data_IF_484328208947
#
_entry.id   IF_484328208947
#
_cell.length_a   1.000
_cell.length_b   1.000
_cell.length_c   1.000
_cell.angle_alpha   90.00
_cell.angle_beta   90.00
_cell.angle_gamma   90.00
#
_symmetry.space_group_name_H-M   'P 1'
#
loop_
_entity.id
_entity.type
_entity.pdbx_description
1 polymer ?
#
# COMPACT_ATOMS: atom_id res chain seq x y z
N UNK A 1 -29.54 -1.75 -3.81
CA UNK A 1 -28.37 -2.57 -4.12
C UNK A 1 -28.79 -4.12 -3.44
N UNK A 2 -29.07 -5.03 -3.95
CA UNK A 2 -29.77 -6.48 -3.42
C UNK A 2 -28.07 -7.37 -2.29
N UNK A 3 -28.02 -6.62 -1.18
CA UNK A 3 -26.43 -7.36 -0.33
C UNK A 3 -27.11 -8.84 -0.46
N UNK A 4 -28.13 -9.27 -0.38
CA UNK A 4 -28.03 -11.23 -0.25
C UNK A 4 -27.68 -11.31 -1.55
N UNK A 5 -27.50 -11.00 -2.44
CA UNK A 5 -26.67 -11.29 -3.81
C UNK A 5 -25.77 -11.23 -4.16
N UNK A 6 -25.16 -10.66 -3.10
CA UNK A 6 -23.83 -10.43 -1.99
C UNK A 6 -23.02 -11.65 -1.51
N UNK A 7 -23.98 -11.61 -0.12
CA UNK A 7 -23.74 -12.87 0.20
C UNK A 7 -23.83 -14.41 -0.01
N UNK A 8 -24.99 -14.48 -1.13
CA UNK A 8 -25.64 -15.42 -1.76
C UNK A 8 -23.67 -15.40 -2.81
N UNK A 9 -23.63 -14.70 -3.89
CA UNK A 9 -22.14 -14.59 -4.22
C UNK A 9 -20.85 -15.54 -3.31
N UNK A 10 -20.23 -14.90 -2.06
CA UNK A 10 -19.64 -15.21 -1.75
C UNK A 10 -19.35 -16.34 -1.07
N UNK A 11 -20.90 -17.06 -0.85
CA UNK A 11 -21.44 -18.59 -0.54
C UNK A 11 -21.11 -19.66 -0.94
N UNK A 12 -21.21 -18.88 -2.75
CA UNK A 12 -20.78 -19.92 -3.73
C UNK A 12 -19.08 -19.71 -4.19
N UNK A 13 -18.34 -19.20 -3.11
CA UNK A 13 -17.21 -18.92 -3.32
C UNK A 13 -16.62 -18.09 -4.35
N UNK A 14 -17.65 -17.13 -4.91
CA UNK A 14 -17.11 -15.70 -5.64
C UNK A 14 -16.77 -15.14 -5.21
N UNK A 15 -15.47 -14.24 -5.53
CA UNK A 15 -15.30 -12.90 -5.15
C UNK A 15 -15.48 -12.01 -6.21
N UNK A 16 -16.01 -11.16 -5.18
CA UNK A 16 -16.61 -9.75 -5.55
C UNK A 16 -15.45 -8.60 -4.75
N UNK A 17 -14.60 -8.49 -6.46
CA UNK A 17 -13.53 -7.05 -6.23
C UNK A 17 -13.81 -5.53 -5.79
N UNK A 18 -14.92 -5.50 -6.59
CA UNK A 18 -15.71 -4.02 -6.42
C UNK A 18 -17.03 -3.93 -7.15
N UNK A 19 -17.55 -2.95 -6.87
CA UNK A 19 -19.31 -2.86 -6.79
C UNK A 19 -19.15 -1.24 -8.15
N UNK A 20 -18.77 -1.55 -9.29
CA UNK A 20 -19.46 -0.26 -10.04
C UNK A 20 -20.31 0.45 -10.30
N UNK A 21 -20.46 1.52 -9.91
CA UNK A 21 -21.95 2.73 -9.86
C UNK A 21 -21.62 3.36 -10.84
N UNK A 22 -22.79 3.69 -11.83
CA UNK A 22 -23.20 4.62 -12.52
C UNK A 22 -23.95 4.99 -12.83
N UNK A 23 -24.37 6.65 -12.62
CA UNK A 23 -25.60 7.26 -12.99
C UNK A 23 -26.03 6.80 -14.55
N UNK A 24 -27.34 6.45 -14.44
CA UNK A 24 -27.87 6.09 -15.88
C UNK A 24 -28.66 7.43 -16.29
N UNK A 25 -28.48 7.90 -17.58
CA UNK A 25 -29.54 9.28 -17.25
C UNK A 25 -30.68 8.74 -19.00
N UNK A 26 -31.62 9.00 -18.59
CA UNK A 26 -32.98 8.41 -18.96
C UNK A 26 -33.83 8.33 -18.87
N UNK A 27 -35.47 8.10 -19.93
CA UNK A 27 -36.63 8.44 -19.30
C UNK A 27 -36.56 7.07 -18.45
N UNK A 28 -37.39 7.30 -17.21
CA UNK A 28 -37.97 6.28 -16.44
C UNK A 28 -36.95 6.47 -15.23
N UNK A 29 -35.87 7.07 -15.45
CA UNK A 29 -34.79 7.50 -14.05
C UNK A 29 -34.92 8.62 -13.34
N UNK A 30 -35.17 8.96 -11.93
CA UNK A 30 -35.05 9.72 -10.90
C UNK A 30 -33.60 10.88 -11.35
N UNK A 31 -33.61 11.77 -11.53
CA UNK A 31 -32.11 12.18 -11.27
C UNK A 31 -31.96 12.34 -10.02
N UNK A 32 -30.53 11.78 -9.57
CA UNK A 32 -30.01 12.11 -8.79
C UNK A 32 -29.03 12.73 -8.66
N UNK A 33 -28.95 14.13 -7.36
CA UNK A 33 -28.32 15.14 -7.44
C UNK A 33 -26.66 14.11 -7.62
N UNK A 34 -25.88 15.35 -7.97
CA UNK A 34 -24.37 15.14 -8.21
C UNK A 34 -23.57 14.82 -6.86
N UNK A 35 -24.09 15.65 -5.71
CA UNK A 35 -23.67 15.66 -4.28
C UNK A 35 -24.10 14.22 -3.55
N UNK A 36 -25.62 13.34 -4.10
CA UNK A 36 -25.83 12.49 -3.33
C UNK A 36 -25.32 11.18 -3.84
N UNK A 37 -24.95 11.53 -5.48
CA UNK A 37 -24.39 10.21 -6.53
C UNK A 37 -22.91 10.22 -5.58
N UNK A 38 -21.91 11.44 -5.40
CA UNK A 38 -20.58 11.42 -4.84
C UNK A 38 -20.53 10.31 -3.78
N UNK A 39 -21.37 10.98 -2.22
CA UNK A 39 -21.68 10.35 -1.09
C UNK A 39 -22.41 9.10 -1.55
N UNK A 40 -23.16 8.74 -2.02
CA UNK A 40 -23.17 7.29 -2.22
C UNK A 40 -22.35 6.35 -2.91
N UNK A 41 -21.35 6.51 -3.83
CA UNK A 41 -20.28 6.24 -4.57
C UNK A 41 -19.39 6.03 -3.31
N UNK A 42 -19.13 7.21 -2.59
CA UNK A 42 -18.16 7.00 -1.29
C UNK A 42 -18.90 5.81 -0.03
N UNK A 43 -19.94 5.73 -0.16
CA UNK A 43 -20.53 4.70 1.01
C UNK A 43 -20.27 3.75 0.66
N UNK A 44 -20.49 3.06 -0.82
CA UNK A 44 -19.95 1.85 -1.32
C UNK A 44 -18.67 1.79 -1.27
N UNK A 45 -17.91 2.23 -1.17
CA UNK A 45 -16.74 1.91 -1.39
C UNK A 45 -16.00 2.01 -0.24
N UNK A 46 -16.58 2.74 0.80
CA UNK A 46 -16.03 2.33 1.88
C UNK A 46 -16.70 0.93 2.77
N UNK A 47 -17.90 0.77 2.81
CA UNK A 47 -18.97 -0.17 3.81
C UNK A 47 -18.62 -1.64 2.79
N UNK A 48 -18.18 -1.57 1.40
CA UNK A 48 -18.11 -2.96 0.78
C UNK A 48 -16.74 -3.05 -0.20
N UNK A 49 -16.11 -2.24 -0.59
CA UNK A 49 -15.22 -2.53 -1.46
C UNK A 49 -13.99 -2.86 -0.76
N UNK A 50 -13.84 -1.68 0.09
CA UNK A 50 -12.70 -1.59 1.22
C UNK A 50 -12.73 -3.21 2.11
N UNK A 51 -14.04 -3.30 2.56
CA UNK A 51 -13.73 -4.85 3.20
C UNK A 51 -13.49 -5.60 2.47
N UNK A 52 -13.99 -5.83 1.64
CA UNK A 52 -14.16 -6.80 0.63
C UNK A 52 -11.99 -6.69 0.07
N UNK A 53 -11.07 -5.68 -0.30
CA UNK A 53 -9.76 -5.83 -0.66
C UNK A 53 -8.96 -6.11 0.96
N UNK A 54 -9.58 -5.77 1.98
CA UNK A 54 -8.97 -6.24 3.17
C UNK A 54 -9.12 -7.93 3.40
N UNK A 55 -10.17 -8.65 3.47
CA UNK A 55 -10.92 -9.77 3.09
C UNK A 55 -9.52 -10.80 1.84
N UNK A 56 -9.52 -9.98 0.59
CA UNK A 56 -8.60 -10.44 -0.26
C UNK A 56 -7.49 -10.51 -0.13
N UNK A 57 -6.79 -9.44 0.43
CA UNK A 57 -5.34 -9.25 0.54
C UNK A 57 -5.24 -8.72 2.23
N UNK A 58 -5.34 -9.72 2.86
CA UNK A 58 -5.18 -9.44 4.37
C UNK A 58 -3.51 -9.41 4.82
N UNK A 59 -2.72 -10.18 4.06
CA UNK A 59 -1.33 -10.15 4.42
C UNK A 59 -0.42 -9.51 3.51
N UNK A 60 -0.33 -9.88 2.17
CA UNK A 60 0.59 -9.71 1.15
C UNK A 60 0.08 -10.44 -0.29
N UNK A 61 0.92 -9.46 -0.79
CA UNK A 61 0.67 -9.75 -2.53
C UNK A 61 2.40 -10.23 -3.17
N UNK A 62 2.42 -10.37 -4.49
CA UNK A 62 3.52 -10.62 -5.41
C UNK A 62 3.09 -9.24 -6.50
N UNK A 63 3.72 -8.45 -6.13
CA UNK A 63 3.87 -7.38 -7.61
C UNK A 63 4.99 -8.18 -9.11
N UNK A 64 3.95 -7.61 -10.20
CA UNK A 64 4.66 -8.21 -11.84
C UNK A 64 5.13 -7.52 -12.21
N UNK A 65 4.18 -6.16 -12.08
CA UNK A 65 4.52 -5.39 -13.34
C UNK A 65 4.44 -3.69 -12.30
N UNK A 66 5.57 -3.21 -12.24
CA UNK A 66 5.85 -2.45 -11.10
C UNK A 66 6.54 -1.19 -11.92
N UNK A 67 5.99 0.27 -11.44
CA UNK A 67 6.11 1.29 -12.34
C UNK A 67 6.66 2.74 -11.49
N UNK A 68 7.43 3.50 -11.59
CA UNK A 68 8.01 4.43 -10.84
C UNK A 68 6.90 5.95 -10.99
N UNK A 69 6.22 6.53 -10.29
CA UNK A 69 5.69 7.86 -10.64
C UNK A 69 6.71 8.91 -9.52
N UNK A 70 6.47 10.16 -10.15
CA UNK A 70 7.06 11.45 -9.51
C UNK A 70 6.08 12.48 -9.37
N UNK A 71 6.01 12.95 -8.15
CA UNK A 71 4.76 14.23 -8.24
C UNK A 71 4.90 15.55 -9.84
N UNK A 72 6.02 15.23 -10.51
CA UNK A 72 5.76 16.01 -11.63
C UNK A 72 5.09 15.00 -12.86
N UNK A 73 4.84 13.87 -12.83
CA UNK A 73 4.60 13.08 -13.54
C UNK A 73 2.62 12.84 -13.42
N UNK A 74 2.40 12.97 -11.94
CA UNK A 74 0.89 13.44 -11.99
C UNK A 74 0.33 14.66 -12.20
N UNK A 75 1.23 15.37 -12.75
CA UNK A 75 0.42 16.79 -13.60
C UNK A 75 0.06 16.59 -14.85
N UNK A 76 0.56 15.59 -15.45
CA UNK A 76 0.52 15.57 -16.82
C UNK A 76 -0.56 14.54 -16.83
N UNK A 77 -1.26 13.74 -15.54
CA UNK A 77 -2.01 12.50 -16.11
C UNK A 77 -3.53 13.01 -15.95
N UNK A 78 -4.77 12.73 -16.58
CA UNK A 78 -6.19 13.65 -16.04
C UNK A 78 -6.28 12.98 -15.14
N UNK A 79 -7.14 13.97 -14.48
CA UNK A 79 -7.65 13.87 -13.37
C UNK A 79 -8.50 12.51 -13.19
N UNK A 80 -9.15 12.01 -13.60
CA UNK A 80 -10.05 10.92 -13.79
C UNK A 80 -9.11 9.42 -13.73
N UNK A 81 -7.63 9.78 -14.60
CA UNK A 81 -7.43 8.67 -14.34
C UNK A 81 -6.35 8.48 -13.03
N UNK A 82 -6.61 9.33 -12.02
CA UNK A 82 -6.23 9.16 -10.70
C UNK A 82 -7.02 8.16 -9.45
N UNK A 83 -6.31 7.42 -9.24
CA UNK A 83 -6.70 6.56 -8.19
C UNK A 83 -6.93 7.76 -7.07
N UNK A 84 -7.81 7.62 -5.68
CA UNK A 84 -7.52 7.97 -4.46
C UNK A 84 -6.25 8.18 -3.91
N UNK A 85 -5.77 6.80 -4.02
CA UNK A 85 -3.90 7.08 -3.40
C UNK A 85 -3.32 8.34 -4.20
N UNK A 86 -3.44 8.04 -4.98
CA UNK A 86 -2.67 9.34 -6.24
C UNK A 86 -3.13 10.70 -5.45
N UNK A 87 -3.90 11.05 -4.13
CA UNK A 87 -4.67 12.68 -3.81
C UNK A 87 -3.69 12.83 -3.07
N UNK A 88 -2.97 11.95 -1.99
CA UNK A 88 -2.80 11.90 -0.90
C UNK A 88 -1.26 11.74 -1.55
N UNK A 89 -0.04 11.75 -2.10
CA UNK A 89 1.08 11.83 -2.05
C UNK A 89 2.09 12.93 -1.20
N UNK A 90 1.27 13.98 -0.90
CA UNK A 90 1.80 14.98 0.27
C UNK A 90 2.24 13.81 1.66
N UNK A 91 1.94 12.81 1.65
CA UNK A 91 1.92 11.83 2.36
C UNK A 91 3.65 11.18 2.54
N UNK A 92 3.71 10.69 1.00
CA UNK A 92 5.03 10.05 0.45
C UNK A 92 6.09 10.97 0.35
N UNK A 93 5.86 12.33 0.42
CA UNK A 93 6.88 13.09 0.15
C UNK A 93 7.36 13.62 -1.21
N UNK A 94 8.40 14.53 -1.25
CA UNK A 94 8.66 14.72 -2.60
C UNK A 94 9.39 13.73 -4.02
N UNK A 95 9.65 12.95 -3.30
CA UNK A 95 10.37 11.61 -3.90
C UNK A 95 9.98 10.63 -4.99
N UNK A 96 8.17 10.47 -4.38
CA UNK A 96 7.33 9.73 -5.66
C UNK A 96 7.01 8.20 -4.83
N UNK A 97 6.53 7.58 -5.97
CA UNK A 97 5.74 6.12 -5.21
C UNK A 97 6.11 5.44 -6.43
N UNK A 98 6.67 4.27 -5.95
CA UNK A 98 6.01 2.91 -6.84
C UNK A 98 4.75 2.44 -6.72
N UNK A 99 4.41 2.26 -7.59
CA UNK A 99 2.97 1.31 -8.07
C UNK A 99 3.44 -0.28 -8.73
N UNK A 100 2.77 -0.78 -8.59
CA UNK A 100 2.61 -1.76 -9.20
C UNK A 100 1.02 -2.77 -9.18
N UNK A 101 1.34 -4.12 -9.49
CA UNK A 101 0.00 -4.88 -9.71
C UNK A 101 0.35 -6.15 -9.57
N UNK A 102 -0.02 -7.07 -9.74
CA UNK A 102 -0.24 -8.76 -9.81
C UNK A 102 -0.95 -8.70 -11.60
N UNK A 103 0.22 -9.81 -12.03
CA UNK A 103 -0.43 -10.14 -13.34
C UNK A 103 -2.20 -11.12 -12.88
N UNK A 104 -2.84 -10.92 -13.88
CA UNK A 104 -4.45 -11.42 -13.80
C UNK A 104 -5.43 -10.35 -14.64
N UNK A 105 -6.31 -11.14 -14.31
CA UNK A 105 -7.70 -10.16 -15.54
C UNK A 105 -7.84 -8.56 -14.79
N UNK A 106 -7.88 -8.76 -13.53
CA UNK A 106 -8.36 -7.96 -12.49
C UNK A 106 -7.55 -7.47 -11.56
N UNK A 107 -6.11 -7.01 -11.82
CA UNK A 107 -5.09 -6.38 -10.93
C UNK A 107 -5.39 -5.60 -9.86
N UNK A 108 -4.75 -5.69 -8.87
CA UNK A 108 -5.08 -4.71 -7.84
C UNK A 108 -3.65 -3.50 -7.40
N UNK A 109 -4.33 -2.18 -7.36
CA UNK A 109 -2.98 -1.10 -7.81
C UNK A 109 -2.70 -0.92 -6.31
N UNK A 110 -1.55 -1.85 -6.41
CA UNK A 110 -0.51 -1.50 -4.88
C UNK A 110 0.59 -0.33 -5.07
N UNK A 111 0.62 0.38 -3.68
CA UNK A 111 1.04 1.65 -3.96
C UNK A 111 2.76 1.39 -2.68
N UNK A 112 4.01 1.40 -2.91
CA UNK A 112 4.78 1.52 -2.13
C UNK A 112 5.79 3.00 -2.46
N UNK A 113 5.70 3.12 -0.68
CA UNK A 113 5.67 5.06 -0.32
C UNK A 113 7.86 5.04 -0.94
N UNK A 114 8.67 3.89 -1.75
CA UNK A 114 9.96 4.24 -2.13
C UNK A 114 10.27 3.83 -3.64
N UNK A 115 10.93 3.91 -4.23
CA UNK A 115 11.35 3.02 -5.07
C UNK A 115 12.08 2.06 -5.30
N UNK A 116 11.84 1.00 -5.60
CA UNK A 116 12.05 -0.64 -5.78
C UNK A 116 12.67 -0.61 -7.35
N UNK A 117 13.34 -1.72 -7.03
CA UNK A 117 13.53 -2.20 -8.90
C UNK A 117 12.51 -3.10 -9.78
N UNK A 118 12.73 -2.14 -10.72
CA UNK A 118 11.74 -1.89 -11.85
C UNK A 118 11.35 -3.38 -12.26
N UNK A 119 12.23 -4.12 -12.54
CA UNK A 119 12.40 -5.07 -13.70
C UNK A 119 12.45 -6.52 -13.04
N UNK A 120 12.01 -6.70 -11.37
CA UNK A 120 11.46 -7.75 -11.07
C UNK A 120 10.45 -8.35 -10.39
N UNK A 121 9.92 -9.16 -10.27
CA UNK A 121 8.69 -9.31 -8.99
C UNK A 121 8.95 -9.16 -7.65
N UNK A 122 8.12 -8.48 -6.80
CA UNK A 122 8.28 -8.26 -5.30
C UNK A 122 7.52 -8.60 -4.66
N UNK A 123 8.04 -8.96 -3.26
CA UNK A 123 7.17 -9.68 -2.75
C UNK A 123 6.63 -8.24 -1.21
N UNK A 124 5.17 -8.55 -1.46
CA UNK A 124 4.68 -6.73 -0.58
C UNK A 124 4.03 -7.53 0.54
N UNK A 125 4.29 -6.65 1.51
CA UNK A 125 3.54 -6.77 2.77
C UNK A 125 2.54 -5.79 2.84
N UNK A 126 1.11 -5.83 2.65
CA UNK A 126 -0.19 -4.86 2.98
C UNK A 126 0.51 -4.34 4.31
N UNK A 127 0.24 -3.16 4.07
CA UNK A 127 0.17 -1.87 5.30
C UNK A 127 -1.00 -1.28 5.41
N UNK A 128 -1.55 -0.86 4.27
CA UNK A 128 -3.43 -0.39 4.70
C UNK A 128 -3.74 -0.74 3.31
N UNK A 129 -5.26 -0.85 3.02
CA UNK A 129 -6.40 -1.12 2.40
C UNK A 129 -6.46 0.49 2.19
N UNK A 130 -6.85 0.92 1.18
CA UNK A 130 -7.71 1.79 0.31
C UNK A 130 -9.27 1.54 -0.14
N UNK A 131 -9.52 2.00 -0.94
CA UNK A 131 -11.06 1.97 -1.41
C UNK A 131 -11.25 1.23 -2.60
N UNK A 132 -9.79 1.25 -3.27
CA UNK A 132 -9.58 0.22 -4.34
C UNK A 132 -7.86 0.27 -4.38
N UNK A 133 -7.25 0.38 -3.72
CA UNK A 133 -6.10 0.31 -3.84
C UNK A 133 -5.31 -0.10 -2.90
N UNK A 134 -4.10 -1.00 -2.00
CA UNK A 134 -3.94 -1.03 -0.64
C UNK A 134 -2.79 -0.80 -1.38
N UNK A 135 -1.95 0.03 0.22
CA UNK A 135 -0.39 0.21 0.17
C UNK A 135 0.22 -0.45 1.19
N UNK A 136 1.68 -1.19 0.35
CA UNK A 136 2.43 -2.08 1.28
C UNK A 136 4.03 -1.62 0.90
N UNK A 137 4.70 -2.55 1.51
CA UNK A 137 6.42 -2.04 1.85
C UNK A 137 6.52 -3.89 1.48
N UNK A 138 7.99 -3.71 0.80
CA UNK A 138 8.68 -5.15 0.29
C UNK A 138 8.95 -5.50 1.55
N UNK A 139 9.06 -7.04 1.64
CA UNK A 139 9.32 -8.26 2.65
C UNK A 139 10.61 -8.42 1.94
N UNK A 140 11.70 -9.04 2.97
CA UNK A 140 13.02 -9.16 2.93
C UNK A 140 13.90 -8.38 3.15
N UNK A 141 13.40 -7.09 3.19
CA UNK A 141 14.27 -6.28 3.59
C UNK A 141 16.22 -5.91 4.62
N UNK A 142 17.18 -6.19 4.00
CA UNK A 142 18.15 -6.31 4.83
C UNK A 142 18.54 -5.44 6.07
N UNK A 143 18.27 -5.55 7.52
CA UNK A 143 18.33 -4.30 8.11
C UNK A 143 19.66 -3.54 8.55
N UNK A 144 20.99 -4.67 7.49
CA UNK A 144 22.09 -3.68 7.40
C UNK A 144 22.25 -3.08 6.25
N UNK A 145 21.24 -2.81 5.14
CA UNK A 145 21.28 -2.22 4.36
C UNK A 145 20.25 -1.49 3.93
N UNK A 146 19.36 -1.46 4.45
CA UNK A 146 17.87 -0.70 4.27
C UNK A 146 17.83 0.71 4.21
N UNK A 147 17.10 1.45 3.61
CA UNK A 147 16.97 2.48 3.77
C UNK A 147 16.57 3.70 4.81
N UNK A 148 16.37 4.67 5.02
CA UNK A 148 15.98 5.39 5.89
C UNK A 148 14.34 5.40 5.54
N UNK A 149 13.81 5.52 4.12
CA UNK A 149 12.76 5.60 3.56
C UNK A 149 12.00 4.91 3.48
N UNK A 150 12.87 3.01 3.64
CA UNK A 150 12.19 1.96 3.63
C UNK A 150 11.51 1.88 4.76
N UNK A 151 12.82 1.86 6.54
CA UNK A 151 12.01 1.76 7.49
C UNK A 151 10.70 2.75 7.52
N UNK A 152 11.04 3.99 7.12
CA UNK A 152 9.61 4.70 7.42
C UNK A 152 8.48 4.57 7.25
N UNK A 153 8.72 3.50 6.04
CA UNK A 153 7.53 3.08 5.60
C UNK A 153 6.96 1.60 6.16
N UNK A 154 7.42 1.22 7.01
CA UNK A 154 6.78 0.21 7.75
C UNK A 154 5.61 0.92 9.30
N UNK A 155 4.88 0.09 9.49
CA UNK A 155 4.11 0.79 10.26
C UNK A 155 5.11 0.47 12.12
N UNK A 156 4.86 1.28 12.98
CA UNK A 156 5.15 1.29 13.97
C UNK A 156 6.76 2.37 13.94
N UNK A 157 6.96 2.37 12.72
CA UNK A 157 8.83 2.99 12.45
C UNK A 157 8.50 4.31 11.65
N UNK A 158 8.55 5.41 12.93
CA UNK A 158 8.54 6.70 12.60
C UNK A 158 9.70 7.36 11.99
N UNK A 159 9.67 8.80 11.43
CA UNK A 159 11.02 9.10 11.09
C UNK A 159 12.38 9.28 12.54
N UNK A 160 11.88 9.20 13.37
CA UNK A 160 13.00 9.18 15.03
C UNK A 160 13.49 7.89 14.87
N UNK A 161 12.25 7.30 15.07
CA UNK A 161 12.85 5.99 14.64
C UNK A 161 14.14 5.35 13.72
N UNK A 162 13.65 5.18 12.42
CA UNK A 162 14.39 5.12 11.46
C UNK A 162 15.99 5.74 11.16
N UNK A 163 15.80 7.26 11.84
CA UNK A 163 16.89 7.69 11.74
C UNK A 163 18.38 6.76 12.65
N UNK A 164 17.36 6.78 14.15
CA UNK A 164 18.33 6.15 15.34
C UNK A 164 18.74 4.72 14.72
N UNK A 165 17.85 3.89 14.18
CA UNK A 165 18.73 2.90 13.36
C UNK A 165 19.46 2.73 12.42
N UNK A 166 19.59 3.84 11.50
CA UNK A 166 20.38 4.41 10.82
C UNK A 166 21.78 5.02 11.27
N UNK A 167 21.72 5.71 12.21
CA UNK A 167 22.70 6.23 12.80
C UNK A 167 23.52 5.30 13.84
N UNK A 168 22.47 4.25 14.35
CA UNK A 168 23.19 3.36 14.95
C UNK A 168 24.48 2.01 14.22
N UNK A 169 24.10 1.95 12.96
CA UNK A 169 24.08 1.29 12.20
C UNK A 169 25.50 1.94 11.15
N UNK A 170 25.97 2.90 11.22
CA UNK A 170 26.44 4.21 10.92
C UNK A 170 27.88 4.11 11.97
N UNK A 171 27.46 3.92 13.16
CA UNK A 171 28.21 3.49 14.08
C UNK A 171 28.92 2.60 14.65
N UNK A 172 28.20 1.35 14.00
CA UNK A 172 28.42 0.05 14.49
C UNK A 172 29.35 -0.64 12.90
N UNK A 173 29.03 0.21 12.02
CA UNK A 173 29.97 -0.38 10.72
C UNK A 173 31.27 0.50 10.73
N UNK A 174 31.33 1.59 11.66
CA UNK A 174 32.95 1.62 11.93
C UNK A 174 34.07 0.60 12.26
N UNK A 175 33.42 -0.66 13.03
CA UNK A 175 34.01 -1.67 13.91
C UNK A 175 33.86 -3.05 13.52
N UNK A 176 32.72 -3.34 12.86
CA UNK A 176 32.29 -3.89 11.87
C UNK A 176 31.94 -3.96 10.51
N UNK A 177 32.41 -4.88 9.99
CA UNK A 177 31.39 -5.02 8.50
C UNK A 177 29.75 -5.36 7.98
N UNK A 178 29.65 -6.17 9.47
CA UNK A 178 28.15 -6.62 9.61
C UNK A 178 27.84 -5.75 10.75
N UNK A 179 27.29 -4.59 11.14
CA UNK A 179 26.40 -3.89 11.52
C UNK A 179 25.83 -4.36 13.02
N UNK A 180 24.91 -5.12 12.62
CA UNK A 180 23.93 -5.62 13.55
C UNK A 180 23.91 -7.37 12.67
N UNK A 181 23.65 -8.31 14.40
CA UNK A 181 23.75 -9.21 14.29
C UNK A 181 22.50 -9.92 14.13
N UNK A 182 21.40 -9.63 14.26
CA UNK A 182 19.55 -9.57 14.09
C UNK A 182 18.74 -8.48 14.02
N UNK A 183 17.56 -8.66 13.60
CA UNK A 183 16.67 -7.56 13.77
C UNK A 183 16.61 -6.64 14.70
N UNK A 184 16.43 -7.71 16.06
CA UNK A 184 15.99 -7.49 17.26
C UNK A 184 17.09 -6.55 17.75
N UNK A 185 18.74 -6.79 17.46
CA UNK A 185 19.66 -6.65 18.10
C UNK A 185 19.82 -5.00 17.72
N UNK A 186 19.44 -4.91 16.41
CA UNK A 186 19.45 -3.08 15.97
C UNK A 186 18.32 -2.54 16.40
N UNK A 187 17.03 -2.93 17.02
CA UNK A 187 16.47 -1.99 17.72
C UNK A 187 17.05 -2.26 19.21
N UNK A 188 17.48 -2.91 19.38
CA UNK A 188 17.71 -2.84 20.90
C UNK A 188 18.89 -1.85 21.28
N UNK A 189 19.90 -1.90 20.24
CA UNK A 189 21.07 -0.38 20.39
C UNK A 189 20.56 0.34 19.88
N UNK A 190 19.66 0.14 19.05
CA UNK A 190 18.22 1.60 18.58
C UNK A 190 18.29 1.91 19.55
N UNK A 191 18.09 1.39 20.87
CA UNK A 191 17.08 1.82 22.28
C UNK A 191 15.40 2.01 21.84
N UNK A 192 15.02 1.25 21.07
CA UNK A 192 13.37 1.21 20.38
C UNK A 192 12.39 0.13 20.50
N UNK A 193 11.39 -0.32 20.89
CA UNK A 193 10.78 -1.20 20.57
C UNK A 193 10.26 -1.74 19.24
N UNK A 194 10.81 -3.00 19.00
CA UNK A 194 10.33 -3.40 17.67
C UNK A 194 9.10 -3.98 17.43
N UNK A 195 8.30 -3.35 16.35
CA UNK A 195 6.99 -3.07 15.87
C UNK A 195 6.89 -4.78 15.22
N UNK A 196 5.59 -5.44 15.66
CA UNK A 196 5.62 -7.02 15.02
C UNK A 196 5.42 -6.83 13.91
N UNK A 197 5.35 -5.88 12.74
CA UNK A 197 5.49 -5.84 11.18
C UNK A 197 7.11 -6.03 10.68
N UNK A 198 7.36 -5.11 11.56
CA UNK A 198 9.12 -5.01 11.01
C UNK A 198 9.82 -6.74 10.98
N UNK A 199 9.19 -6.82 11.75
CA UNK A 199 9.78 -8.99 11.64
C UNK A 199 9.42 -9.56 10.68
N UNK A 200 8.47 -8.94 9.56
CA UNK A 200 8.01 -9.56 8.90
C UNK A 200 8.61 -9.51 7.56
N UNK A 201 9.10 -7.81 7.84
CA UNK A 201 9.61 -6.80 6.61
C UNK A 201 11.12 -7.23 6.47
N UNK A 202 11.76 -7.25 7.82
CA UNK A 202 13.24 -6.85 8.14
C UNK A 202 14.08 -8.52 7.92
N UNK A 203 15.37 -8.22 7.43
CA UNK A 203 16.00 -9.85 7.73
C UNK A 203 17.62 -9.00 7.78
N UNK A 204 18.48 -10.22 8.07
CA UNK A 204 19.34 -10.19 8.23
C UNK A 204 20.31 -10.11 6.81
#
# INVERSE_FOLDING_TARGET
MNLRLLEDLRSEGLWLRRINIRQVEGQGFQDISEPDFRSFKKKVREEIDKPLLEEMFPIGLILNDIWWETHGDRIRRPEHVLNPIHRDLSIYGKSGITFGRQIGAYPILVGVPYQIPLENSSDILVTGHGMRSISGVETGLDINSVSQQQLEAIPGIGKKAAWRIISSRAKASRKSDIPFESVESAFEIANIELPLLAEKVLTI
#
